data_IF_639362853391
#
_entry.id   IF_639362853391
#
_cell.length_a   1.000
_cell.length_b   1.000
_cell.length_c   1.000
_cell.angle_alpha   90.00
_cell.angle_beta   90.00
_cell.angle_gamma   90.00
#
_symmetry.space_group_name_H-M   'P 1'
#
loop_
_entity.id
_entity.type
_entity.pdbx_description
1 polymer ?
#
# COMPACT_ATOMS: atom_id res chain seq x y z
N UNK A 1 -33.87 -20.76 -35.12
CA UNK A 1 -33.63 -20.11 -33.54
C UNK A 1 -32.73 -20.14 -33.41
N UNK A 2 -31.54 -18.73 -33.66
CA UNK A 2 -30.88 -18.61 -33.07
C UNK A 2 -31.48 -17.29 -32.04
N UNK A 3 -31.04 -17.67 -31.18
CA UNK A 3 -31.41 -16.41 -29.83
C UNK A 3 -30.22 -15.77 -30.28
N UNK A 4 -30.25 -14.68 -30.60
CA UNK A 4 -29.17 -12.82 -30.65
C UNK A 4 -28.78 -12.87 -29.87
N UNK A 5 -27.65 -13.09 -28.62
CA UNK A 5 -27.39 -12.88 -27.78
C UNK A 5 -27.60 -11.26 -28.10
N UNK A 6 -28.37 -10.30 -27.43
CA UNK A 6 -28.03 -8.88 -27.20
C UNK A 6 -26.71 -8.77 -26.47
N UNK A 7 -25.59 -8.42 -27.35
CA UNK A 7 -24.52 -7.86 -27.20
C UNK A 7 -24.61 -6.31 -26.40
N UNK A 8 -25.72 -6.48 -25.59
CA UNK A 8 -26.07 -4.69 -24.64
C UNK A 8 -24.45 -3.86 -24.97
N UNK A 9 -24.90 -2.97 -25.77
CA UNK A 9 -23.63 -1.78 -26.09
C UNK A 9 -23.39 -1.52 -24.23
N UNK A 10 -21.69 -1.51 -24.45
CA UNK A 10 -21.23 -1.28 -22.95
C UNK A 10 -21.39 0.31 -23.23
N UNK A 11 -22.08 0.92 -22.09
CA UNK A 11 -22.56 1.79 -21.88
C UNK A 11 -21.55 2.35 -21.53
N UNK A 12 -21.41 3.70 -21.80
CA UNK A 12 -19.92 5.12 -21.20
C UNK A 12 -20.32 5.24 -19.60
N UNK A 13 -21.63 5.02 -19.26
CA UNK A 13 -21.56 4.91 -17.68
C UNK A 13 -20.79 3.68 -17.17
N UNK A 14 -20.94 2.43 -17.73
CA UNK A 14 -20.43 1.22 -17.37
C UNK A 14 -18.88 1.57 -17.33
N UNK A 15 -18.40 2.31 -18.65
CA UNK A 15 -16.58 2.37 -18.59
C UNK A 15 -16.46 2.98 -17.78
N UNK A 16 -17.14 4.22 -17.35
CA UNK A 16 -16.71 5.20 -16.43
C UNK A 16 -16.54 4.34 -14.82
N UNK A 17 -17.68 3.33 -14.33
CA UNK A 17 -17.48 2.80 -12.78
C UNK A 17 -16.39 1.62 -13.11
N UNK A 18 -16.15 1.35 -14.26
CA UNK A 18 -15.10 0.04 -14.03
C UNK A 18 -14.00 0.51 -14.30
N UNK A 19 -13.77 2.07 -14.27
CA UNK A 19 -12.64 2.99 -14.33
C UNK A 19 -12.49 3.35 -13.24
N UNK A 20 -13.43 4.05 -12.50
CA UNK A 20 -12.86 4.10 -11.29
C UNK A 20 -12.84 3.13 -10.18
N UNK A 21 -13.51 1.91 -10.20
CA UNK A 21 -13.29 0.46 -9.64
C UNK A 21 -11.56 -0.19 -9.76
N UNK A 22 -11.21 0.29 -10.83
CA UNK A 22 -10.19 0.15 -11.50
C UNK A 22 -9.20 1.28 -10.94
N UNK A 23 -9.24 2.41 -10.63
CA UNK A 23 -8.41 3.43 -9.60
C UNK A 23 -8.39 3.18 -8.69
N UNK A 24 -9.56 2.93 -7.86
CA UNK A 24 -9.48 2.44 -6.62
C UNK A 24 -8.73 1.62 -6.38
N UNK A 25 -8.74 0.47 -6.88
CA UNK A 25 -7.87 -0.97 -6.74
C UNK A 25 -6.49 -0.51 -6.59
N UNK A 26 -5.93 0.40 -7.70
CA UNK A 26 -4.71 0.55 -8.02
C UNK A 26 -4.56 1.36 -6.95
N UNK A 27 -5.12 2.45 -6.26
CA UNK A 27 -4.58 2.92 -4.84
C UNK A 27 -4.76 2.17 -4.05
N UNK A 28 -5.38 1.01 -3.75
CA UNK A 28 -5.35 -0.35 -2.80
C UNK A 28 -3.76 -0.53 -3.10
N UNK A 29 -3.90 -1.33 -4.03
CA UNK A 29 -2.31 -1.69 -4.59
C UNK A 29 -1.10 -0.99 -4.03
N UNK A 30 -1.06 -0.07 -4.23
CA UNK A 30 -0.10 1.55 -4.71
C UNK A 30 0.05 1.34 -2.58
N UNK A 31 -1.04 1.38 -2.24
CA UNK A 31 -0.78 1.55 -0.76
C UNK A 31 -0.16 0.76 0.09
N UNK A 32 -0.58 -0.85 -0.42
CA UNK A 32 -0.55 -2.40 -0.23
C UNK A 32 1.08 -2.02 -0.50
N UNK A 33 1.73 -1.71 -1.29
CA UNK A 33 3.05 -1.43 -1.89
C UNK A 33 4.20 -1.46 -1.26
N UNK A 34 4.00 0.10 -0.46
CA UNK A 34 5.20 0.87 0.66
C UNK A 34 4.97 -0.02 1.46
N UNK A 35 4.10 -0.27 2.10
CA UNK A 35 3.82 -0.97 3.40
C UNK A 35 4.79 -2.76 3.41
N UNK A 36 4.69 -3.23 2.16
CA UNK A 36 5.19 -4.90 1.70
C UNK A 36 6.98 -4.46 1.21
N UNK A 37 6.87 -3.44 1.04
CA UNK A 37 8.52 -2.96 0.29
C UNK A 37 9.37 -2.98 2.10
N UNK A 38 8.46 -2.17 2.90
CA UNK A 38 9.09 -1.45 4.27
C UNK A 38 9.19 -3.36 4.93
N UNK A 39 8.26 -3.83 5.01
CA UNK A 39 8.57 -5.91 5.67
C UNK A 39 8.64 -6.48 5.05
N UNK A 40 9.28 -5.99 3.37
CA UNK A 40 10.28 -7.31 2.51
C UNK A 40 11.75 -6.59 3.53
N UNK A 41 11.84 -5.11 3.62
CA UNK A 41 12.96 -4.92 4.37
C UNK A 41 13.84 -5.56 5.39
N UNK A 42 12.58 -4.91 6.29
CA UNK A 42 12.56 -5.45 8.09
C UNK A 42 13.12 -7.31 7.73
N UNK A 43 12.07 -7.81 6.86
CA UNK A 43 12.54 -9.79 6.74
C UNK A 43 14.32 -9.52 6.34
N UNK A 44 14.57 -8.81 5.41
CA UNK A 44 15.73 -9.25 5.51
C UNK A 44 17.22 -8.99 6.07
N UNK A 45 16.62 -7.62 6.53
CA UNK A 45 17.62 -7.29 7.14
C UNK A 45 18.00 -8.00 9.02
N UNK A 46 16.64 -7.88 9.71
CA UNK A 46 15.90 -8.15 10.90
C UNK A 46 15.76 -9.78 11.19
N UNK A 47 15.49 -10.56 9.99
CA UNK A 47 14.99 -11.77 9.55
C UNK A 47 13.58 -11.74 10.58
N UNK A 48 13.10 -10.87 10.51
CA UNK A 48 11.82 -11.04 10.95
C UNK A 48 10.62 -11.91 10.16
N UNK A 49 10.10 -12.51 10.59
CA UNK A 49 8.57 -13.05 10.24
C UNK A 49 7.78 -11.59 9.17
N UNK A 50 7.25 -11.99 8.12
CA UNK A 50 6.40 -10.80 7.36
C UNK A 50 5.47 -10.13 8.67
N UNK A 51 4.54 -10.94 8.70
CA UNK A 51 3.93 -10.79 10.29
C UNK A 51 4.74 -10.06 11.45
N UNK A 52 5.58 -9.94 11.65
CA UNK A 52 6.05 -9.50 12.91
C UNK A 52 6.49 -8.49 12.30
N UNK A 53 7.13 -8.30 11.34
CA UNK A 53 7.35 -6.66 10.52
C UNK A 53 6.33 -5.52 10.31
N UNK A 54 5.11 -6.33 9.51
CA UNK A 54 3.76 -5.56 9.65
C UNK A 54 3.27 -5.15 11.51
N UNK A 55 3.42 -5.93 12.15
CA UNK A 55 3.49 -5.28 14.05
C UNK A 55 4.00 -4.20 13.85
N UNK A 56 5.56 -4.37 13.76
CA UNK A 56 6.40 -3.40 14.12
C UNK A 56 6.29 -1.89 13.63
N UNK A 57 5.66 -2.41 12.14
CA UNK A 57 5.40 -0.90 11.54
C UNK A 57 3.86 -0.23 12.31
N UNK A 58 3.20 -1.10 12.75
CA UNK A 58 1.95 -0.54 12.96
C UNK A 58 1.96 -0.23 14.75
N UNK A 59 2.97 -0.85 15.56
CA UNK A 59 3.39 -0.51 16.56
C UNK A 59 4.08 0.53 17.01
N UNK A 60 5.04 1.28 16.06
CA UNK A 60 5.44 2.99 15.60
C UNK A 60 4.78 3.50 15.05
N UNK A 61 3.31 3.18 14.47
CA UNK A 61 2.61 4.20 13.87
C UNK A 61 1.77 4.84 14.58
N UNK A 62 1.09 3.84 15.66
CA UNK A 62 0.24 3.55 16.62
C UNK A 62 0.54 4.86 17.90
N UNK A 63 2.60 4.44 18.44
CA UNK A 63 2.62 4.71 19.43
C UNK A 63 3.40 6.21 18.72
N UNK A 64 3.56 6.99 17.69
CA UNK A 64 4.05 7.97 17.07
C UNK A 64 2.70 8.78 16.58
N UNK A 65 1.48 8.46 16.50
CA UNK A 65 0.65 9.25 16.02
C UNK A 65 0.47 9.40 14.56
N UNK A 66 1.93 8.87 13.66
CA UNK A 66 1.80 8.85 12.27
C UNK A 66 0.95 7.42 11.56
N UNK A 67 0.97 8.13 10.04
CA UNK A 67 0.19 7.20 9.41
C UNK A 67 1.30 6.28 9.30
N UNK A 68 0.67 5.19 9.20
CA UNK A 68 1.58 3.19 8.64
C UNK A 68 2.22 4.10 7.50
N UNK A 69 1.63 4.20 6.37
CA UNK A 69 2.41 4.49 5.18
C UNK A 69 3.70 5.76 5.29
N UNK A 70 3.50 6.45 6.04
CA UNK A 70 4.62 7.16 6.02
C UNK A 70 5.86 6.62 6.93
N UNK A 71 5.34 5.93 8.00
CA UNK A 71 6.21 5.18 9.06
C UNK A 71 6.75 3.89 7.68
N UNK A 72 6.27 3.79 6.88
CA UNK A 72 6.87 2.23 5.90
C UNK A 72 7.93 2.87 4.65
N UNK A 73 7.21 4.42 4.33
CA UNK A 73 8.41 5.28 3.72
C UNK A 73 9.49 5.97 4.15
N UNK A 74 9.24 6.31 5.75
CA UNK A 74 10.66 6.21 6.30
C UNK A 74 11.61 5.18 6.80
N UNK A 75 10.86 3.56 6.84
CA UNK A 75 12.09 3.10 6.81
C UNK A 75 12.74 2.54 5.21
N UNK A 76 11.82 2.38 4.23
CA UNK A 76 12.25 2.44 2.98
C UNK A 76 13.41 3.42 2.30
N UNK A 77 13.04 4.84 3.08
CA UNK A 77 14.21 6.15 2.83
C UNK A 77 15.43 5.76 3.73
N UNK A 78 15.00 5.22 4.99
CA UNK A 78 16.23 4.64 5.64
C UNK A 78 17.12 3.34 5.29
N UNK A 79 16.73 2.62 4.59
CA UNK A 79 17.17 0.96 3.93
C UNK A 79 17.95 1.88 2.45
N UNK A 80 17.41 2.86 2.03
CA UNK A 80 17.80 3.72 0.80
C UNK A 80 19.14 4.22 1.10
N UNK A 81 19.72 4.22 2.72
CA UNK A 81 20.90 5.25 2.99
C UNK A 81 20.65 7.28 3.11
N UNK A 82 19.14 7.29 2.91
CA UNK A 82 18.67 8.65 2.64
C UNK A 82 18.21 8.62 4.28
N UNK A 83 19.20 10.27 4.56
CA UNK A 83 19.20 10.46 6.39
C UNK A 83 17.59 10.98 6.16
N UNK A 84 16.84 10.11 7.47
CA UNK A 84 15.16 10.27 7.70
C UNK A 84 15.18 11.28 8.36
N UNK A 85 14.22 12.09 8.61
CA UNK A 85 14.06 13.52 9.32
C UNK A 85 13.81 13.22 11.13
N UNK A 86 14.87 13.85 11.46
CA UNK A 86 14.55 13.79 12.90
C UNK A 86 14.03 13.73 13.88
N UNK A 87 13.82 12.35 14.63
CA UNK A 87 12.55 12.27 15.57
C UNK A 87 12.13 13.87 16.79
N UNK A 88 10.80 14.34 16.42
CA UNK A 88 11.11 15.76 17.30
C UNK A 88 11.12 14.92 18.90
N UNK A 89 11.67 15.42 19.68
CA UNK A 89 11.98 15.30 21.30
C UNK A 89 10.58 15.66 21.95
N UNK A 90 9.77 14.71 22.31
CA UNK A 90 8.58 15.15 23.59
C UNK A 90 9.02 15.44 24.73
#
# INVERSE_FOLDING_TARGET
MTTSRDLQPVSDDTVEGLREEIAQLRQAIGSHAVVDQAIGFLTAVYRLPPAAGLEVLREVSQHTDIRLLTVADTVITWALGVPTPQAVDA
#
